data_IF_109992714236
#
_entry.id   IF_109992714236
#
_cell.length_a   1.000
_cell.length_b   1.000
_cell.length_c   1.000
_cell.angle_alpha   90.00
_cell.angle_beta   90.00
_cell.angle_gamma   90.00
#
_symmetry.space_group_name_H-M   'P 1'
#
loop_
_entity.id
_entity.type
_entity.pdbx_description
1 polymer ?
#
# COMPACT_ATOMS: atom_id res chain seq x y z
N UNK A 1 36.29 8.57 24.32
CA UNK A 1 35.46 7.47 23.99
C UNK A 1 34.12 7.15 24.69
N UNK A 2 33.25 7.84 24.19
CA UNK A 2 31.86 7.71 24.14
C UNK A 2 30.81 8.20 23.38
N UNK A 3 30.66 7.45 22.55
CA UNK A 3 29.87 7.58 21.41
C UNK A 3 29.02 6.52 21.05
N UNK A 4 28.78 5.42 21.47
CA UNK A 4 27.98 3.82 21.38
C UNK A 4 26.77 4.09 22.17
N UNK A 5 26.10 4.89 23.38
CA UNK A 5 25.05 4.42 24.02
C UNK A 5 24.13 5.25 23.86
N UNK A 6 23.89 6.44 23.10
CA UNK A 6 22.89 7.61 22.74
C UNK A 6 22.03 7.05 21.04
N UNK A 7 23.22 6.12 20.04
CA UNK A 7 22.25 5.99 18.89
C UNK A 7 21.27 4.07 18.78
N UNK A 8 22.06 3.47 19.78
CA UNK A 8 21.27 2.47 20.39
C UNK A 8 19.75 2.97 21.24
N UNK A 9 20.21 3.74 21.74
CA UNK A 9 18.61 3.80 22.24
C UNK A 9 17.90 4.85 21.66
N UNK A 10 18.34 5.26 20.81
CA UNK A 10 17.14 6.41 19.92
C UNK A 10 17.07 5.44 18.57
N UNK A 11 17.90 3.99 18.55
CA UNK A 11 17.25 3.35 17.28
C UNK A 11 15.75 2.40 18.08
N UNK A 12 15.66 2.15 19.61
CA UNK A 12 14.90 1.59 20.03
C UNK A 12 13.49 2.01 20.54
N UNK A 13 13.65 3.36 20.19
CA UNK A 13 12.62 4.44 21.04
C UNK A 13 11.93 4.60 19.21
N UNK A 14 12.77 4.91 18.60
CA UNK A 14 12.15 4.89 17.06
C UNK A 14 11.13 3.51 16.55
N UNK A 15 11.98 2.35 16.71
CA UNK A 15 11.04 0.96 16.68
C UNK A 15 10.30 0.80 17.61
N UNK A 16 10.08 1.24 18.84
CA UNK A 16 8.73 0.65 19.64
C UNK A 16 8.10 2.05 19.55
N UNK A 17 8.22 2.93 18.53
CA UNK A 17 7.60 4.37 18.21
C UNK A 17 6.60 3.48 16.61
N UNK A 18 7.74 2.97 16.35
CA UNK A 18 6.89 2.35 14.22
C UNK A 18 6.16 1.40 15.21
N UNK A 19 6.27 0.48 16.06
CA UNK A 19 5.78 -0.75 16.48
C UNK A 19 4.55 -0.57 17.03
N UNK A 20 4.36 0.67 18.02
CA UNK A 20 3.29 1.31 18.46
C UNK A 20 2.34 1.75 16.68
N UNK A 21 2.86 2.36 16.38
CA UNK A 21 1.88 2.71 14.90
C UNK A 21 1.26 2.27 14.10
N UNK A 22 1.95 0.79 14.33
CA UNK A 22 2.04 -0.33 12.57
C UNK A 22 1.24 -1.40 13.67
N UNK A 23 1.13 -1.63 14.89
CA UNK A 23 0.26 -2.57 15.79
C UNK A 23 -0.82 -2.67 14.78
N UNK A 24 -1.97 -2.05 14.06
CA UNK A 24 -2.68 -1.97 13.52
C UNK A 24 -2.25 -3.46 12.55
N UNK A 25 -0.95 -3.76 11.91
CA UNK A 25 -0.71 -5.06 11.25
C UNK A 25 -0.61 -6.31 12.27
N UNK A 26 -0.78 -6.29 13.51
CA UNK A 26 -0.91 -7.76 14.07
C UNK A 26 -2.55 -8.24 13.26
N UNK A 27 -3.60 -7.10 13.34
CA UNK A 27 -4.62 -7.80 12.53
C UNK A 27 -4.65 -8.48 11.47
N UNK A 28 -3.28 -7.58 10.49
CA UNK A 28 -3.81 -8.66 8.92
C UNK A 28 -1.85 -9.98 9.56
N UNK A 29 -1.80 -10.15 10.83
CA UNK A 29 -0.80 -11.48 11.08
C UNK A 29 -1.93 -12.99 10.35
N UNK A 30 -2.89 -12.91 10.69
CA UNK A 30 -3.54 -14.06 10.09
C UNK A 30 -3.35 -14.20 8.44
N UNK A 31 -3.18 -13.09 7.77
CA UNK A 31 -2.90 -12.69 6.41
C UNK A 31 -1.51 -13.35 5.90
N UNK A 32 -0.77 -12.56 6.60
CA UNK A 32 1.12 -12.25 6.76
C UNK A 32 2.25 -13.56 7.09
N UNK A 33 1.24 -13.88 8.35
CA UNK A 33 1.94 -15.17 8.87
C UNK A 33 1.11 -16.46 8.47
N UNK A 34 0.77 -16.75 7.39
CA UNK A 34 -0.02 -17.90 6.85
C UNK A 34 0.95 -18.15 6.31
N UNK A 35 1.10 -20.15 7.09
CA UNK A 35 2.09 -21.47 6.50
C UNK A 35 2.40 -21.34 5.03
N UNK A 36 1.03 -21.37 4.26
CA UNK A 36 0.24 -21.80 3.12
C UNK A 36 0.65 -20.20 2.46
N UNK A 37 1.75 -20.04 1.30
CA UNK A 37 1.05 -18.82 0.61
C UNK A 37 -0.12 -18.68 0.32
N UNK A 38 -0.98 -17.34 0.28
CA UNK A 38 -2.01 -17.13 -0.30
C UNK A 38 -2.00 -17.08 -1.83
N UNK A 39 -3.50 -18.12 -2.08
CA UNK A 39 -3.29 -18.58 -3.64
C UNK A 39 -3.18 -17.56 -4.16
N UNK A 40 -2.03 -17.02 -5.60
CA UNK A 40 -1.94 -15.90 -6.53
C UNK A 40 -3.11 -15.65 -7.13
N UNK A 41 -3.84 -14.53 -7.02
CA UNK A 41 -5.00 -13.81 -7.70
C UNK A 41 -4.34 -12.74 -8.84
N UNK A 42 -4.89 -12.97 -9.78
CA UNK A 42 -4.59 -12.09 -11.07
C UNK A 42 -5.43 -11.08 -11.47
N UNK A 43 -5.12 -10.33 -11.87
CA UNK A 43 -5.86 -9.03 -12.42
C UNK A 43 -7.44 -9.41 -13.14
N UNK A 44 -7.29 -10.71 -13.69
CA UNK A 44 -8.45 -11.31 -14.16
C UNK A 44 -9.42 -11.54 -13.39
N UNK A 45 -9.14 -12.34 -11.93
CA UNK A 45 -9.79 -12.64 -11.24
C UNK A 45 -10.58 -11.73 -10.32
N UNK A 46 -10.27 -10.99 -10.31
CA UNK A 46 -10.84 -9.22 -10.46
C UNK A 46 -11.90 -9.12 -10.71
N UNK A 47 -11.64 -8.72 -11.90
CA UNK A 47 -12.37 -8.66 -12.92
C UNK A 47 -13.99 -9.68 -13.21
N UNK A 48 -13.17 -10.93 -13.05
CA UNK A 48 -14.26 -11.66 -12.69
C UNK A 48 -14.75 -11.80 -11.83
N UNK A 49 -14.78 -11.21 -10.45
CA UNK A 49 -15.50 -11.11 -9.21
C UNK A 49 -16.21 -9.67 -9.44
N UNK A 50 -15.60 -8.58 -10.10
CA UNK A 50 -16.61 -7.29 -10.52
C UNK A 50 -17.82 -7.61 -11.37
N UNK A 51 -17.29 -8.68 -12.22
CA UNK A 51 -18.68 -8.91 -12.81
C UNK A 51 -19.07 -9.71 -11.97
N UNK A 52 -19.27 -10.62 -11.44
CA UNK A 52 -19.82 -11.48 -10.37
C UNK A 52 -20.98 -10.73 -9.42
N UNK A 53 -20.09 -10.05 -8.61
CA UNK A 53 -20.99 -8.96 -7.84
C UNK A 53 -21.28 -7.69 -7.57
N UNK A 54 -22.57 -7.39 -7.98
CA UNK A 54 -22.64 -5.97 -7.86
C UNK A 54 -22.75 -5.03 -7.22
N UNK A 55 -22.89 -5.62 -5.58
CA UNK A 55 -22.71 -4.40 -5.05
C UNK A 55 -21.30 -4.02 -4.14
N UNK A 56 -20.17 -5.29 -4.33
CA UNK A 56 -18.91 -4.89 -3.85
C UNK A 56 -18.08 -4.91 -5.29
N UNK A 57 -18.22 -5.00 -6.61
CA UNK A 57 -17.37 -4.86 -7.42
C UNK A 57 -17.38 -3.31 -7.79
N UNK A 58 -18.30 -2.34 -7.78
CA UNK A 58 -18.13 -1.45 -8.04
C UNK A 58 -16.96 -0.61 -7.32
N UNK A 59 -17.10 -1.00 -5.57
CA UNK A 59 -16.35 -0.25 -4.70
C UNK A 59 -14.73 -1.13 -4.99
N UNK A 60 -14.65 -1.85 -5.46
CA UNK A 60 -13.14 -3.06 -5.65
C UNK A 60 -12.52 -2.37 -7.05
N UNK A 61 -13.36 -1.76 -7.79
CA UNK A 61 -12.90 -1.10 -9.40
C UNK A 61 -12.75 0.05 -8.76
N UNK A 62 -12.70 1.32 -8.18
CA UNK A 62 -12.74 2.10 -7.57
C UNK A 62 -11.73 2.14 -6.69
N UNK A 63 -11.66 1.52 -5.99
CA UNK A 63 -10.42 1.01 -4.91
C UNK A 63 -8.77 0.78 -6.04
N UNK A 64 -9.07 -0.16 -7.19
CA UNK A 64 -7.93 -0.45 -8.02
C UNK A 64 -7.69 0.84 -8.78
N UNK A 65 -8.99 1.64 -9.26
CA UNK A 65 -8.37 3.36 -9.25
C UNK A 65 -7.55 4.11 -8.91
N UNK A 66 -7.56 4.28 -7.47
CA UNK A 66 -7.29 4.97 -6.80
C UNK A 66 -5.67 4.23 -6.50
N UNK A 67 -5.82 3.66 -6.76
CA UNK A 67 -4.03 2.93 -6.31
C UNK A 67 -3.04 3.37 -7.48
N UNK A 68 -4.13 3.12 -8.97
CA UNK A 68 -3.23 3.39 -10.21
C UNK A 68 -2.99 5.41 -9.32
N UNK A 69 -3.76 5.82 -9.17
CA UNK A 69 -3.84 7.53 -8.94
C UNK A 69 -2.12 8.16 -7.99
N UNK A 70 -2.39 7.20 -6.98
CA UNK A 70 -1.46 7.01 -6.00
C UNK A 70 0.04 6.61 -6.58
N UNK A 71 0.34 5.59 -7.13
CA UNK A 71 1.02 5.30 -8.04
C UNK A 71 1.97 5.70 -9.04
N UNK A 72 0.89 6.79 -10.01
CA UNK A 72 1.30 8.06 -10.96
C UNK A 72 2.03 9.09 -9.55
N UNK A 73 1.17 9.47 -8.67
CA UNK A 73 1.48 10.40 -7.66
C UNK A 73 2.77 10.27 -7.24
N UNK A 74 3.06 9.17 -6.81
CA UNK A 74 4.46 8.74 -5.77
C UNK A 74 5.84 8.61 -7.49
N UNK A 75 5.17 8.01 -8.71
CA UNK A 75 6.43 8.58 -9.67
C UNK A 75 6.74 9.87 -9.79
N UNK A 76 5.42 10.54 -9.97
CA UNK A 76 5.66 12.04 -9.83
C UNK A 76 6.31 13.03 -8.95
N UNK A 77 5.97 12.58 -7.65
CA UNK A 77 6.76 13.52 -6.51
C UNK A 77 7.96 12.53 -6.14
N UNK A 78 8.35 11.26 -6.65
CA UNK A 78 9.22 11.03 -6.77
C UNK A 78 10.77 11.67 -7.74
N UNK A 79 10.21 11.82 -9.04
CA UNK A 79 11.12 12.19 -9.99
C UNK A 79 10.80 13.87 -9.75
N UNK A 80 10.14 13.94 -9.14
CA UNK A 80 10.16 15.87 -8.92
C UNK A 80 11.47 16.40 -7.98
N UNK A 81 11.16 15.54 -6.63
CA UNK A 81 11.85 15.81 -5.31
C UNK A 81 12.99 15.58 -5.95
N UNK A 82 13.67 14.28 -6.59
CA UNK A 82 14.64 13.99 -6.83
C UNK A 82 15.60 15.14 -7.63
N UNK A 83 14.88 15.13 -8.84
CA UNK A 83 15.28 16.34 -9.34
C UNK A 83 15.71 17.71 -9.09
N UNK A 84 15.03 18.47 -8.38
CA UNK A 84 15.17 19.58 -7.70
C UNK A 84 16.47 19.25 -6.32
N UNK A 85 16.02 18.34 -5.71
CA UNK A 85 17.47 18.01 -5.31
C UNK A 85 18.78 17.75 -5.96
N UNK A 86 18.72 16.89 -6.71
CA UNK A 86 19.52 16.65 -7.43
C UNK A 86 20.48 17.84 -8.50
N UNK A 87 19.01 18.84 -8.35
CA UNK A 87 19.63 19.85 -9.31
C UNK A 87 20.59 21.16 -8.17
N UNK A 88 20.51 21.13 -7.19
CA UNK A 88 21.11 22.31 -5.96
C UNK A 88 22.06 21.28 -4.94
N UNK A 89 21.82 20.02 -4.78
CA UNK A 89 22.93 19.30 -4.17
C UNK A 89 23.94 18.61 -4.73
N UNK A 90 23.85 18.24 -6.17
CA UNK A 90 24.21 16.92 -7.20
C UNK A 90 25.04 15.81 -6.23
N UNK A 91 24.18 15.71 -5.15
CA UNK A 91 24.46 14.70 -4.45
C UNK A 91 23.72 13.22 -4.75
N UNK A 92 24.21 12.08 -4.66
CA UNK A 92 23.65 11.07 -4.79
C UNK A 92 22.97 10.05 -3.81
N UNK A 93 23.44 10.17 -2.63
CA UNK A 93 22.56 10.06 -1.17
C UNK A 93 21.06 11.43 -1.11
N UNK A 94 21.88 12.43 -1.24
CA UNK A 94 20.41 13.80 -1.17
C UNK A 94 19.55 13.41 -2.36
N UNK A 95 19.95 13.40 -3.57
CA UNK A 95 18.38 12.72 -4.72
C UNK A 95 18.00 11.21 -4.22
N UNK A 96 18.54 10.26 -3.62
CA UNK A 96 18.02 8.91 -3.21
C UNK A 96 17.21 9.20 -1.92
N UNK A 97 17.57 10.13 -0.68
CA UNK A 97 16.55 10.06 -0.11
C UNK A 97 15.17 10.86 -0.39
N UNK A 98 15.70 12.04 -1.48
CA UNK A 98 14.35 12.60 -1.67
C UNK A 98 13.44 12.35 -2.70
N UNK A 99 14.33 11.17 -3.25
CA UNK A 99 13.72 10.26 -4.46
C UNK A 99 12.22 9.08 -4.11
N UNK A 100 13.07 9.14 -2.40
CA UNK A 100 12.14 7.63 -1.71
C UNK A 100 11.05 8.98 -0.80
N UNK A 101 11.57 9.90 -0.34
CA UNK A 101 10.43 10.53 0.41
C UNK A 101 9.44 11.18 -0.70
N UNK A 102 9.61 11.48 -1.90
CA UNK A 102 8.96 12.25 -2.84
C UNK A 102 8.03 11.07 -3.14
N UNK A 103 8.38 9.77 -3.43
CA UNK A 103 7.66 9.01 -3.86
C UNK A 103 6.16 8.93 -2.71
N UNK A 104 6.92 8.88 -1.21
CA UNK A 104 5.63 8.31 -0.29
C UNK A 104 5.13 9.25 -0.26
N UNK A 105 5.20 11.15 -0.56
CA UNK A 105 4.31 11.91 -0.33
C UNK A 105 3.53 11.91 -1.77
N UNK A 106 3.98 11.85 -2.93
CA UNK A 106 3.36 11.82 -4.32
C UNK A 106 2.28 10.36 -3.72
N UNK A 107 2.64 9.51 -3.35
CA UNK A 107 1.56 8.52 -3.18
C UNK A 107 0.35 9.07 -2.61
N UNK A 108 0.78 9.85 -1.18
CA UNK A 108 -0.32 10.28 -0.43
C UNK A 108 -1.29 11.54 -1.22
N UNK A 109 -0.42 12.39 -1.64
CA UNK A 109 -1.14 13.12 -2.80
C UNK A 109 -1.94 12.66 -3.82
N UNK A 110 -1.60 11.74 -4.39
CA UNK A 110 -2.22 11.14 -5.37
C UNK A 110 -3.80 10.04 -4.78
N UNK A 111 -3.43 9.57 -3.76
CA UNK A 111 -4.38 8.75 -2.89
C UNK A 111 -5.12 9.91 -2.39
N UNK A 112 -5.58 11.13 -2.18
CA UNK A 112 -6.01 12.18 -1.65
C UNK A 112 -6.91 12.22 -2.68
N UNK A 113 -6.40 12.39 -3.93
CA UNK A 113 -6.93 13.31 -4.94
C UNK A 113 -8.01 12.14 -5.63
N UNK A 114 -7.65 11.24 -5.55
CA UNK A 114 -8.38 9.89 -5.79
C UNK A 114 -9.61 9.46 -4.93
N UNK A 115 -9.29 9.59 -3.48
CA UNK A 115 -10.36 9.40 -2.64
C UNK A 115 -11.61 10.41 -2.94
N UNK A 116 -10.63 11.59 -2.87
CA UNK A 116 -11.97 12.88 -3.52
C UNK A 116 -13.03 12.66 -4.77
N UNK A 117 -12.38 12.39 -5.87
CA UNK A 117 -12.63 11.85 -7.58
C UNK A 117 -13.57 11.06 -7.54
N UNK A 118 -12.77 9.76 -6.61
CA UNK A 118 -13.99 9.00 -6.65
C UNK A 118 -15.37 8.79 -5.25
N UNK A 119 -15.13 9.34 -4.30
CA UNK A 119 -15.41 9.70 -2.95
C UNK A 119 -15.68 8.35 -2.32
N UNK A 120 -13.87 7.81 -2.25
CA UNK A 120 -14.27 6.37 -1.54
C UNK A 120 -14.12 6.25 0.19
N UNK A 121 -14.38 7.32 0.41
CA UNK A 121 -14.91 7.79 1.63
C UNK A 121 -16.54 7.47 2.46
N UNK A 122 -17.20 7.39 1.05
CA UNK A 122 -19.00 6.80 1.20
C UNK A 122 -18.69 5.28 0.54
N UNK A 123 -17.58 4.72 0.78
CA UNK A 123 -17.90 3.38 -0.05
C UNK A 123 -16.26 2.24 1.01
N UNK A 124 -17.18 0.96 1.40
CA UNK A 124 -16.87 0.18 2.12
C UNK A 124 -15.84 -0.53 1.24
N UNK A 125 -14.50 0.19 1.10
CA UNK A 125 -13.33 -0.66 0.62
C UNK A 125 -12.63 -1.90 1.52
N UNK A 126 -12.60 -1.91 2.38
CA UNK A 126 -12.31 -2.89 3.55
C UNK A 126 -13.21 -4.29 2.90
N UNK A 127 -14.62 -3.77 3.71
CA UNK A 127 -15.53 -5.19 3.32
C UNK A 127 -15.37 -5.36 2.11
N UNK A 128 -15.48 -4.91 0.69
CA UNK A 128 -15.43 -5.20 -0.70
C UNK A 128 -14.28 -6.31 -0.84
N UNK A 129 -13.09 -5.49 0.08
CA UNK A 129 -11.85 -6.28 -0.28
C UNK A 129 -11.97 -8.02 0.36
N UNK A 130 -12.82 -8.07 1.52
CA UNK A 130 -12.78 -9.00 2.53
C UNK A 130 -13.60 -9.50 1.71
N UNK A 131 -14.55 -9.53 0.70
CA UNK A 131 -15.30 -10.02 0.20
C UNK A 131 -15.03 -10.89 -0.88
N UNK A 132 -13.78 -9.76 -1.60
CA UNK A 132 -13.23 -10.25 -2.65
C UNK A 132 -12.10 -11.60 -2.48
N UNK A 133 -11.74 -11.80 -1.00
CA UNK A 133 -10.81 -12.45 -0.83
C UNK A 133 -11.63 -13.88 0.00
N UNK A 134 -12.65 -13.82 0.47
CA UNK A 134 -13.98 -14.89 0.57
C UNK A 134 -14.40 -15.60 -0.87
N UNK A 135 -14.52 -14.92 -1.66
CA UNK A 135 -14.96 -15.02 -3.11
C UNK A 135 -14.18 -16.24 -4.00
N UNK A 136 -12.62 -15.31 -3.66
CA UNK A 136 -11.78 -15.92 -4.27
C UNK A 136 -11.15 -16.97 -3.39
N UNK A 137 -10.92 -17.23 -2.38
CA UNK A 137 -10.86 -18.53 -1.43
C UNK A 137 -11.93 -19.64 -1.75
N UNK A 138 -13.43 -19.48 -2.05
CA UNK A 138 -14.15 -20.63 -2.44
C UNK A 138 -14.00 -21.04 -3.97
N UNK A 139 -13.60 -19.68 -5.09
CA UNK A 139 -12.92 -20.29 -6.45
C UNK A 139 -11.80 -21.19 -6.45
N UNK A 140 -10.44 -20.85 -5.06
CA UNK A 140 -9.51 -21.82 -5.33
C UNK A 140 -10.13 -23.48 -5.11
N UNK A 141 -10.67 -23.00 -4.15
CA UNK A 141 -11.57 -24.69 -3.38
C UNK A 141 -12.50 -25.28 -4.35
N UNK A 142 -12.65 -24.47 -5.13
CA UNK A 142 -13.72 -25.40 -6.14
C UNK A 142 -12.92 -25.79 -7.32
N UNK A 143 -11.69 -25.26 -7.85
CA UNK A 143 -11.08 -25.02 -8.73
C UNK A 143 -9.51 -26.19 -8.40
N UNK A 144 -9.92 -27.08 -6.78
CA UNK A 144 -8.75 -28.15 -6.52
C UNK A 144 -7.48 -27.29 -6.68
N UNK A 145 -7.41 -25.83 -6.36
CA UNK A 145 -6.23 -24.79 -6.49
C UNK A 145 -6.03 -24.96 -4.93
N UNK A 146 -4.33 -25.35 -4.43
CA UNK A 146 -3.76 -25.50 -2.92
C UNK A 146 -4.52 -23.90 -2.32
#
# INVERSE_FOLDING_TARGET
MADGSSSQSSFTSFKEFLADRFSFLDNYSRFVNRDDPPPYWSSSDVEDFIASDPVHGPTLKAARATVKYGLAGSVIGAVSTAGVTWKYSRSLHGAGLSFLAGGVFGYTFGAEIANHAFQLYRLDTVAAQVKFFEWWENKCKSQGRP
#
